data_IF_117982681042
#
_entry.id   IF_117982681042
#
_cell.length_a   1.000
_cell.length_b   1.000
_cell.length_c   1.000
_cell.angle_alpha   90.00
_cell.angle_beta   90.00
_cell.angle_gamma   90.00
#
_symmetry.space_group_name_H-M   'P 1'
#
loop_
_entity.id
_entity.type
_entity.pdbx_description
1 polymer ?
#
# COMPACT_ATOMS: atom_id res chain seq x y z
N UNK A 1 3.64 37.64 -43.63
CA UNK A 1 2.57 37.42 -43.04
C UNK A 1 2.06 37.91 -41.74
N UNK A 2 1.97 38.48 -41.04
CA UNK A 2 2.41 38.49 -39.36
C UNK A 2 0.86 37.84 -38.86
N UNK A 3 1.12 36.99 -37.97
CA UNK A 3 -0.16 36.30 -37.15
C UNK A 3 -0.19 36.96 -36.39
N UNK A 4 -0.96 38.30 -35.65
CA UNK A 4 -1.46 38.46 -34.96
C UNK A 4 -2.02 38.27 -33.63
N UNK A 5 -1.29 37.95 -32.31
CA UNK A 5 -1.83 37.61 -31.21
C UNK A 5 -2.98 38.46 -30.42
N UNK A 6 -3.97 38.30 -30.68
CA UNK A 6 -4.94 38.76 -29.93
C UNK A 6 -4.74 38.66 -28.39
N UNK A 7 -4.21 39.37 -27.76
CA UNK A 7 -4.72 40.14 -26.45
C UNK A 7 -5.86 40.34 -25.91
N UNK A 8 -6.22 39.05 -25.68
CA UNK A 8 -7.81 39.44 -24.98
C UNK A 8 -7.65 39.84 -23.56
N UNK A 9 -7.75 41.47 -23.34
CA UNK A 9 -7.53 41.41 -21.82
C UNK A 9 -8.57 40.31 -20.44
N UNK A 10 -8.10 39.87 -19.49
CA UNK A 10 -8.45 38.75 -19.16
C UNK A 10 -9.57 39.03 -18.60
N UNK A 11 -10.07 38.50 -18.17
CA UNK A 11 -11.93 38.67 -17.33
C UNK A 11 -11.51 39.01 -15.91
N UNK A 12 -12.47 39.78 -15.20
CA UNK A 12 -12.34 39.75 -13.61
C UNK A 12 -12.64 38.44 -13.24
N UNK A 13 -13.68 37.96 -13.68
CA UNK A 13 -13.71 36.09 -13.74
C UNK A 13 -12.32 35.51 -13.75
N UNK A 14 -11.31 35.85 -14.69
CA UNK A 14 -10.40 34.69 -14.58
C UNK A 14 -9.25 35.21 -14.12
N UNK A 15 -9.15 36.92 -13.57
CA UNK A 15 -8.49 36.89 -12.80
C UNK A 15 -8.58 36.93 -11.14
N UNK A 16 -9.90 36.46 -10.94
CA UNK A 16 -10.61 36.28 -9.78
C UNK A 16 -9.82 34.82 -9.37
N UNK A 17 -10.48 34.13 -10.35
CA UNK A 17 -10.04 32.46 -10.44
C UNK A 17 -8.30 32.58 -10.04
N UNK A 18 -7.59 32.89 -10.95
CA UNK A 18 -6.07 33.41 -10.65
C UNK A 18 -5.98 33.43 -9.26
N UNK A 19 -6.43 34.36 -8.63
CA UNK A 19 -5.74 34.72 -6.90
C UNK A 19 -6.63 33.76 -6.24
N UNK A 20 -7.85 33.02 -6.25
CA UNK A 20 -8.14 31.89 -5.94
C UNK A 20 -7.49 31.14 -5.69
N UNK A 21 -6.78 30.51 -7.02
CA UNK A 21 -5.84 29.16 -6.94
C UNK A 21 -4.79 29.92 -6.04
N UNK A 22 -4.13 31.08 -6.26
CA UNK A 22 -2.93 31.20 -5.81
C UNK A 22 -2.99 30.97 -4.14
N UNK A 23 -3.78 31.59 -3.68
CA UNK A 23 -4.37 31.14 -2.05
C UNK A 23 -4.29 29.72 -1.67
N UNK A 24 -5.13 28.82 -2.80
CA UNK A 24 -5.10 27.75 -2.57
C UNK A 24 -3.73 26.94 -2.80
N UNK A 25 -2.75 26.84 -3.55
CA UNK A 25 -1.38 26.48 -3.47
C UNK A 25 -0.76 27.30 -2.19
N UNK A 26 -0.86 27.98 -1.80
CA UNK A 26 -0.19 28.72 -0.58
C UNK A 26 -0.75 27.95 0.34
N UNK A 27 -1.86 27.33 0.74
CA UNK A 27 -2.83 26.89 1.75
C UNK A 27 -2.18 25.46 1.78
N UNK A 28 -1.94 24.71 0.85
CA UNK A 28 -1.60 23.30 -0.13
C UNK A 28 -0.10 23.40 0.72
N UNK A 29 0.58 24.16 0.50
CA UNK A 29 2.48 24.26 0.72
C UNK A 29 2.10 24.62 2.66
N UNK A 30 1.16 25.36 2.92
CA UNK A 30 1.52 25.32 4.79
C UNK A 30 1.09 24.16 5.25
N UNK A 31 0.33 23.35 4.57
CA UNK A 31 -0.82 22.08 5.02
C UNK A 31 0.85 21.16 5.22
N UNK A 32 1.24 20.85 3.79
CA UNK A 32 2.54 20.24 4.04
C UNK A 32 4.10 20.50 5.13
N UNK A 33 3.78 22.11 5.02
CA UNK A 33 4.63 22.42 6.18
C UNK A 33 4.67 22.50 7.81
N UNK A 34 3.15 21.89 7.88
CA UNK A 34 2.49 21.98 9.47
C UNK A 34 2.84 20.50 9.81
N UNK A 35 2.53 19.25 8.66
CA UNK A 35 2.73 18.23 9.00
C UNK A 35 3.94 17.80 8.83
N UNK A 36 5.18 18.42 8.53
CA UNK A 36 6.26 18.17 8.52
C UNK A 36 6.85 18.59 10.02
N UNK A 37 6.10 19.48 10.19
CA UNK A 37 6.53 20.01 11.61
C UNK A 37 5.67 19.48 12.66
N UNK A 38 4.47 18.45 12.27
CA UNK A 38 4.33 18.05 13.33
C UNK A 38 4.75 16.15 13.43
N UNK A 39 5.43 15.82 12.19
CA UNK A 39 6.28 14.75 13.02
C UNK A 39 7.49 15.22 13.43
N UNK A 40 8.04 15.86 13.48
CA UNK A 40 9.52 16.82 14.01
C UNK A 40 9.03 17.00 15.37
N UNK A 41 7.74 17.60 15.86
CA UNK A 41 7.98 17.59 17.50
C UNK A 41 7.23 16.30 18.05
N UNK A 42 6.94 15.26 17.02
CA UNK A 42 6.71 13.97 18.13
C UNK A 42 8.31 13.33 18.03
N UNK A 43 9.66 13.37 17.41
CA UNK A 43 10.39 13.21 17.96
C UNK A 43 10.87 13.50 18.86
N UNK A 44 10.83 14.57 19.78
CA UNK A 44 11.56 15.66 20.54
C UNK A 44 11.21 15.31 22.05
N UNK A 45 10.35 14.37 22.50
CA UNK A 45 9.48 14.23 23.30
C UNK A 45 9.42 13.02 24.69
N UNK A 46 10.34 12.32 23.67
CA UNK A 46 10.70 11.26 24.94
C UNK A 46 11.94 10.40 25.15
N UNK A 47 12.64 11.11 26.27
CA UNK A 47 13.41 10.16 26.72
C UNK A 47 13.65 9.39 27.73
N UNK A 48 13.10 8.25 27.08
CA UNK A 48 13.23 6.64 27.62
C UNK A 48 13.56 6.00 26.43
N UNK A 49 15.32 5.56 26.77
CA UNK A 49 15.32 4.55 25.72
C UNK A 49 14.91 2.79 25.79
N UNK A 50 13.70 2.94 26.63
CA UNK A 50 13.60 1.32 26.36
C UNK A 50 11.95 1.47 25.89
N UNK A 51 11.42 2.34 25.45
CA UNK A 51 9.85 2.22 24.41
C UNK A 51 9.77 2.76 23.28
N UNK A 52 10.44 2.83 22.30
CA UNK A 52 10.30 3.05 20.88
C UNK A 52 9.38 1.99 20.39
N UNK A 53 7.41 2.60 20.57
CA UNK A 53 6.36 2.14 20.02
C UNK A 53 6.23 2.98 19.10
N UNK A 54 7.28 2.54 18.19
CA UNK A 54 6.65 3.21 16.59
C UNK A 54 5.52 3.18 16.11
N UNK A 55 4.45 3.83 16.27
CA UNK A 55 2.82 3.75 15.42
C UNK A 55 3.15 4.29 14.22
N UNK A 56 2.92 2.68 13.55
CA UNK A 56 2.66 3.16 11.74
C UNK A 56 3.38 1.58 11.35
N UNK A 57 2.39 0.91 10.89
CA UNK A 57 3.13 -0.60 10.35
C UNK A 57 4.29 -0.33 9.12
N UNK A 58 4.76 0.98 8.91
CA UNK A 58 5.67 1.46 7.89
C UNK A 58 6.75 1.92 8.10
N UNK A 59 6.88 1.66 9.11
CA UNK A 59 8.03 2.06 9.91
C UNK A 59 9.28 0.63 10.17
N UNK A 60 9.20 -0.35 9.90
CA UNK A 60 10.07 -1.66 9.74
C UNK A 60 11.11 -1.53 8.39
N UNK A 61 10.31 -1.22 7.47
CA UNK A 61 11.64 -1.06 6.34
C UNK A 61 12.28 -0.06 6.15
N UNK A 62 12.79 0.77 7.15
CA UNK A 62 14.09 1.60 7.21
C UNK A 62 15.71 0.58 6.63
N UNK A 63 15.76 1.31 5.44
CA UNK A 63 17.46 1.24 5.00
C UNK A 63 17.33 -0.25 4.85
N UNK A 64 16.80 -1.47 4.86
CA UNK A 64 17.43 -2.73 3.95
C UNK A 64 17.60 -2.38 2.39
N UNK A 65 18.71 -2.30 1.86
CA UNK A 65 19.41 -2.48 0.54
C UNK A 65 18.46 -3.68 -0.33
N UNK A 66 17.08 -4.10 -0.49
CA UNK A 66 16.22 -4.61 -1.39
C UNK A 66 17.11 -5.27 -2.98
N UNK A 67 18.28 -4.15 -3.59
CA UNK A 67 19.22 -4.29 -4.48
C UNK A 67 19.49 -5.66 -4.42
N UNK A 68 20.05 -6.58 -3.73
CA UNK A 68 20.43 -8.03 -4.02
C UNK A 68 19.74 -8.70 -3.66
N UNK A 69 18.34 -8.73 -3.62
CA UNK A 69 17.16 -9.30 -4.04
C UNK A 69 17.21 -10.33 -5.26
N UNK A 70 17.73 -11.21 -5.68
CA UNK A 70 17.74 -12.16 -6.91
C UNK A 70 16.29 -12.98 -7.04
N UNK A 71 15.18 -12.61 -8.00
CA UNK A 71 14.24 -13.08 -8.03
C UNK A 71 14.23 -14.98 -8.16
N UNK A 72 13.67 -15.72 -7.41
CA UNK A 72 13.50 -17.12 -7.59
C UNK A 72 12.79 -17.74 -8.05
N UNK A 73 12.41 -18.40 -8.89
CA UNK A 73 11.07 -19.34 -9.00
C UNK A 73 11.63 -20.87 -8.84
N UNK A 74 10.88 -21.12 -8.17
CA UNK A 74 10.73 -22.83 -7.48
C UNK A 74 9.26 -23.25 -8.42
N UNK A 75 10.06 -24.07 -9.41
CA UNK A 75 8.83 -24.66 -10.20
C UNK A 75 8.00 -25.43 -8.91
N UNK A 76 6.66 -25.38 -9.35
CA UNK A 76 5.42 -26.07 -8.32
C UNK A 76 4.64 -26.24 -9.53
N UNK A 77 3.85 -27.68 -9.35
CA UNK A 77 2.83 -28.06 -10.06
C UNK A 77 1.29 -27.20 -9.47
N UNK A 78 0.33 -26.96 -10.36
CA UNK A 78 -0.74 -26.02 -10.39
C UNK A 78 -1.68 -26.08 -8.92
N UNK A 79 -1.51 -27.23 -8.70
CA UNK A 79 -2.86 -28.18 -7.03
C UNK A 79 -1.28 -27.18 -5.98
N UNK A 80 -0.16 -27.22 -5.84
CA UNK A 80 0.68 -26.92 -5.04
C UNK A 80 0.84 -24.99 -5.09
N UNK A 81 0.29 -24.68 -6.15
CA UNK A 81 -0.17 -23.33 -6.09
C UNK A 81 -0.74 -22.27 -5.36
N UNK A 82 -1.93 -23.64 -6.34
CA UNK A 82 -3.32 -22.57 -5.37
C UNK A 82 -3.78 -23.23 -3.52
N UNK A 83 -2.48 -24.47 -3.31
CA UNK A 83 -3.09 -25.05 -1.27
C UNK A 83 -1.72 -23.94 -0.92
N UNK A 84 -0.72 -23.35 -1.69
CA UNK A 84 0.13 -21.79 -0.94
C UNK A 84 -0.97 -20.27 -0.72
N UNK A 85 -1.44 -20.54 -2.19
CA UNK A 85 -2.38 -19.41 -2.35
C UNK A 85 -3.19 -19.33 -1.30
N UNK A 86 -4.19 -20.05 -1.06
CA UNK A 86 -5.05 -20.18 -0.39
C UNK A 86 -4.86 -20.37 1.01
N UNK A 87 -3.87 -20.47 1.68
CA UNK A 87 -2.97 -20.48 3.38
C UNK A 87 -2.48 -19.36 2.93
N UNK A 88 -1.94 -18.64 2.16
CA UNK A 88 -1.54 -17.20 2.84
C UNK A 88 -2.40 -15.99 2.64
N UNK A 89 -3.96 -16.39 1.72
CA UNK A 89 -4.95 -15.59 1.66
C UNK A 89 -5.37 -15.46 2.34
N UNK A 90 -6.06 -16.76 3.33
CA UNK A 90 -6.54 -16.86 4.53
C UNK A 90 -5.82 -15.99 5.97
N UNK A 91 -4.79 -16.07 6.22
CA UNK A 91 -3.51 -15.53 6.83
C UNK A 91 -3.81 -14.14 6.57
N UNK A 92 -4.79 -12.94 8.20
CA UNK A 92 -4.22 -12.13 8.11
C UNK A 92 -3.08 -10.91 7.62
N UNK A 93 -2.05 -11.74 8.46
CA UNK A 93 -0.09 -11.31 7.77
C UNK A 93 -0.72 -10.66 6.21
N UNK A 94 -1.01 -11.58 5.56
CA UNK A 94 -0.74 -11.15 4.16
C UNK A 94 -1.39 -11.01 3.01
N UNK A 95 -3.11 -10.13 4.11
CA UNK A 95 -4.19 -9.73 3.89
C UNK A 95 -4.13 -8.28 3.08
N UNK A 96 -3.10 -7.26 3.37
CA UNK A 96 -2.47 -6.12 2.83
C UNK A 96 -1.27 -6.47 1.35
N UNK A 97 -1.57 -7.48 0.88
CA UNK A 97 -0.67 -7.74 0.20
C UNK A 97 -1.29 -7.79 -1.53
N UNK A 98 -1.07 -7.49 -2.32
CA UNK A 98 -1.10 -7.24 -3.81
C UNK A 98 -1.42 -8.89 -4.24
N UNK A 99 -2.30 -9.16 -5.50
CA UNK A 99 -2.36 -10.34 -6.21
C UNK A 99 -0.77 -10.80 -6.89
N UNK A 100 -0.57 -9.37 -7.32
CA UNK A 100 1.12 -9.62 -7.82
C UNK A 100 2.00 -10.03 -6.76
N UNK A 101 1.82 -9.44 -5.97
CA UNK A 101 3.01 -9.60 -4.38
C UNK A 101 2.95 -11.30 -4.12
N UNK A 102 1.35 -11.48 -4.05
CA UNK A 102 0.88 -12.99 -3.68
C UNK A 102 1.43 -14.27 -4.49
N UNK A 103 1.35 -13.50 -5.99
CA UNK A 103 1.89 -14.47 -7.07
C UNK A 103 3.52 -14.69 -6.60
N UNK A 104 4.01 -13.16 -6.94
CA UNK A 104 5.35 -13.41 -6.98
C UNK A 104 6.05 -14.42 -5.31
N UNK A 105 5.32 -14.13 -4.27
CA UNK A 105 5.70 -15.21 -3.07
C UNK A 105 5.48 -16.22 -3.03
N UNK A 106 4.40 -16.66 -4.01
CA UNK A 106 4.09 -18.08 -4.11
C UNK A 106 5.43 -18.79 -4.87
N UNK A 107 5.78 -18.04 -5.85
CA UNK A 107 7.08 -18.61 -6.58
C UNK A 107 8.78 -18.75 -5.91
N UNK A 108 8.83 -18.24 -5.01
CA UNK A 108 9.79 -18.52 -4.12
C UNK A 108 9.75 -19.37 -3.18
N UNK A 109 8.27 -19.74 -2.21
CA UNK A 109 8.06 -21.62 -1.50
C UNK A 109 9.46 -22.27 -1.58
N UNK A 110 9.72 -22.62 -0.73
CA UNK A 110 10.87 -23.89 -1.24
C UNK A 110 10.34 -25.36 -0.67
N UNK A 111 10.25 -26.45 -1.16
CA UNK A 111 9.35 -27.89 -0.01
C UNK A 111 10.87 -27.98 0.85
N UNK A 112 9.82 -27.92 1.74
CA UNK A 112 11.27 -29.17 2.96
C UNK A 112 10.39 -30.09 3.66
N UNK A 113 11.12 -31.24 4.01
CA UNK A 113 10.54 -32.17 4.71
C UNK A 113 11.20 -32.66 5.91
N UNK A 114 10.34 -33.00 6.69
CA UNK A 114 10.68 -33.65 8.33
C UNK A 114 10.20 -35.00 8.40
N UNK A 115 11.11 -35.60 8.86
CA UNK A 115 10.73 -37.45 9.68
C UNK A 115 9.90 -37.24 10.92
N UNK A 116 9.02 -38.52 11.06
CA UNK A 116 8.49 -38.35 12.52
C UNK A 116 9.46 -37.84 13.59
N UNK A 117 8.51 -37.33 14.42
CA UNK A 117 9.56 -36.95 15.40
C UNK A 117 10.12 -35.44 15.31
N UNK A 118 10.43 -35.03 14.27
CA UNK A 118 11.58 -33.61 14.14
C UNK A 118 11.02 -32.41 14.41
N UNK A 119 11.66 -32.10 15.43
CA UNK A 119 11.30 -30.40 15.77
C UNK A 119 11.62 -29.71 14.85
N UNK A 120 9.95 -28.84 14.41
CA UNK A 120 9.96 -27.91 13.24
C UNK A 120 10.40 -26.28 13.37
N UNK A 121 10.11 -26.20 14.56
CA UNK A 121 10.15 -25.16 15.32
C UNK A 121 10.40 -25.44 16.69
N UNK A 122 10.86 -24.50 17.42
CA UNK A 122 11.35 -24.57 18.93
C UNK A 122 10.86 -23.31 19.98
N UNK A 123 10.38 -23.25 20.95
CA UNK A 123 10.15 -22.18 21.02
C UNK A 123 11.10 -21.31 22.09
N UNK A 124 10.49 -20.42 22.00
CA UNK A 124 11.99 -19.69 22.29
C UNK A 124 12.59 -19.02 21.16
N UNK A 125 13.31 -20.18 19.99
CA UNK A 125 14.02 -19.85 18.86
C UNK A 125 13.57 -18.50 18.09
N UNK A 126 14.85 -18.01 17.84
CA UNK A 126 14.44 -16.70 16.96
C UNK A 126 14.20 -17.00 15.26
N UNK A 127 12.84 -17.14 14.98
CA UNK A 127 12.40 -17.50 13.70
C UNK A 127 12.80 -16.49 12.29
N UNK A 128 13.00 -17.39 11.72
CA UNK A 128 13.21 -16.52 10.31
C UNK A 128 12.07 -17.17 8.97
N UNK A 129 11.44 -18.19 9.18
CA UNK A 129 10.85 -19.04 7.91
C UNK A 129 9.68 -18.76 8.67
N UNK A 130 8.36 -19.22 7.89
CA UNK A 130 6.77 -19.40 7.56
C UNK A 130 6.75 -20.86 6.65
N UNK A 131 5.93 -21.66 7.17
CA UNK A 131 5.40 -22.78 6.86
C UNK A 131 3.81 -23.00 6.53
N UNK A 132 3.71 -23.77 4.69
CA UNK A 132 2.54 -24.11 4.77
C UNK A 132 2.58 -25.74 4.53
N UNK A 133 1.77 -26.72 5.19
CA UNK A 133 1.40 -28.27 5.04
C UNK A 133 0.93 -28.54 4.01
N UNK A 134 2.32 -29.23 3.24
CA UNK A 134 1.56 -29.99 1.78
C UNK A 134 1.02 -31.07 2.29
N UNK A 135 1.71 -31.84 3.32
CA UNK A 135 1.38 -33.36 3.35
C UNK A 135 1.51 -33.67 4.68
N UNK A 136 1.04 -34.69 5.73
CA UNK A 136 1.29 -35.07 6.88
C UNK A 136 0.63 -34.31 8.07
N UNK A 137 1.01 -34.43 8.88
CA UNK A 137 0.12 -33.75 10.60
C UNK A 137 1.50 -33.18 11.44
N UNK A 138 0.86 -31.82 11.69
CA UNK A 138 2.44 -31.09 12.75
C UNK A 138 1.60 -31.11 13.87
N UNK A 139 2.27 -31.10 14.98
CA UNK A 139 1.61 -31.16 16.38
C UNK A 139 2.23 -29.48 17.35
N UNK A 140 1.76 -28.48 17.65
CA UNK A 140 2.13 -27.04 18.14
C UNK A 140 2.04 -27.36 19.61
N UNK A 141 3.02 -27.33 20.33
CA UNK A 141 3.01 -27.41 21.77
C UNK A 141 3.19 -26.22 22.76
N UNK A 142 2.91 -25.91 23.35
CA UNK A 142 3.15 -24.63 25.01
C UNK A 142 3.00 -24.87 25.98
N UNK A 143 3.61 -24.98 26.29
CA UNK A 143 3.12 -25.33 27.99
C UNK A 143 2.01 -24.69 28.99
N UNK A 144 1.40 -23.87 28.02
CA UNK A 144 0.47 -23.91 28.78
C UNK A 144 -1.36 -24.31 28.00
N UNK A 145 -0.93 -24.50 26.98
CA UNK A 145 -2.08 -24.83 25.78
C UNK A 145 -2.30 -26.39 25.28
N UNK A 146 -3.39 -27.03 25.19
CA UNK A 146 -3.36 -28.52 24.56
C UNK A 146 -2.78 -28.13 23.30
N UNK A 147 -2.11 -29.68 22.81
CA UNK A 147 -1.55 -29.60 21.30
C UNK A 147 -2.67 -28.60 20.12
N UNK A 148 -2.25 -27.94 19.46
CA UNK A 148 -2.51 -27.83 18.07
C UNK A 148 -2.00 -28.60 16.67
N UNK A 149 -2.91 -29.49 16.43
CA UNK A 149 -2.93 -29.31 14.73
C UNK A 149 -2.58 -29.12 13.77
N UNK A 150 -1.79 -28.63 12.90
CA UNK A 150 -1.29 -28.28 12.08
C UNK A 150 -1.96 -29.44 10.77
N UNK A 151 -2.03 -29.10 9.73
CA UNK A 151 -2.90 -30.25 9.05
C UNK A 151 -2.22 -29.68 6.88
N UNK A 152 -3.37 -30.22 6.32
CA UNK A 152 -2.98 -29.62 5.28
C UNK A 152 -4.16 -28.06 5.09
N UNK A 153 -2.92 -27.71 3.99
CA UNK A 153 -3.27 -26.34 3.90
C UNK A 153 -3.11 -25.23 5.02
N UNK A 154 -3.09 -26.09 6.38
CA UNK A 154 -2.63 -24.81 7.51
C UNK A 154 -1.00 -24.13 7.67
N UNK A 155 -1.12 -23.13 7.77
CA UNK A 155 0.43 -22.14 8.23
C UNK A 155 0.76 -21.93 9.24
N UNK A 156 1.81 -21.82 9.42
CA UNK A 156 2.21 -21.46 10.80
C UNK A 156 3.95 -20.93 10.64
N UNK A 157 4.19 -19.90 11.73
CA UNK A 157 5.28 -19.03 11.75
C UNK A 157 5.16 -18.05 11.15
N UNK A 158 4.42 -17.37 10.75
CA UNK A 158 4.00 -15.75 10.23
C UNK A 158 4.49 -14.58 10.80
N UNK A 159 4.50 -14.86 12.17
CA UNK A 159 4.88 -13.63 13.12
C UNK A 159 6.74 -14.08 13.10
N UNK A 160 7.21 -14.21 12.89
CA UNK A 160 8.88 -14.75 12.55
C UNK A 160 9.15 -13.75 11.02
N UNK A 161 8.03 -13.71 10.27
CA UNK A 161 8.41 -13.09 8.63
C UNK A 161 8.28 -11.73 9.06
N UNK A 162 7.62 -11.07 9.90
CA UNK A 162 7.49 -10.09 10.07
C UNK A 162 8.35 -9.04 11.34
N UNK A 163 7.79 -9.62 12.47
CA UNK A 163 8.72 -9.13 13.54
C UNK A 163 9.81 -9.62 13.80
N UNK A 164 10.64 -10.55 13.40
CA UNK A 164 11.75 -10.96 14.16
C UNK A 164 11.71 -11.88 15.31
N UNK A 165 10.35 -11.42 16.49
CA UNK A 165 10.25 -12.27 17.22
C UNK A 165 10.51 -14.20 17.47
N UNK A 166 10.69 -14.34 18.78
CA UNK A 166 10.78 -15.51 19.28
C UNK A 166 9.50 -16.40 19.19
N UNK A 167 9.87 -17.80 18.72
CA UNK A 167 8.42 -18.60 18.63
C UNK A 167 8.00 -19.03 19.78
N UNK A 168 6.72 -18.70 19.62
CA UNK A 168 5.56 -18.91 20.82
C UNK A 168 5.27 -20.28 21.18
N UNK A 169 5.68 -21.14 20.34
CA UNK A 169 5.53 -22.80 20.60
C UNK A 169 6.39 -23.62 19.70
N UNK A 170 6.52 -24.63 20.28
CA UNK A 170 7.39 -25.66 19.29
C UNK A 170 6.44 -26.45 18.60
N UNK A 171 6.79 -27.31 17.56
CA UNK A 171 5.79 -27.73 16.39
C UNK A 171 6.97 -28.61 15.64
N UNK A 172 6.08 -30.12 15.93
CA UNK A 172 6.70 -31.34 15.72
C UNK A 172 6.23 -32.21 14.44
N UNK A 173 7.05 -32.61 13.69
CA UNK A 173 6.35 -33.24 13.12
C UNK A 173 5.81 -34.96 13.49
N UNK A 174 4.25 -35.36 12.98
CA UNK A 174 3.74 -36.35 13.48
C UNK A 174 4.54 -37.94 13.33
N UNK A 175 4.17 -38.85 13.55
CA UNK A 175 4.68 -40.33 13.36
C UNK A 175 4.52 -40.66 11.86
N UNK A 176 4.18 -39.97 10.99
CA UNK A 176 4.18 -40.30 9.39
C UNK A 176 5.06 -38.93 8.97
N UNK A 177 5.45 -37.95 9.85
CA UNK A 177 6.61 -37.28 9.19
C UNK A 177 5.73 -36.31 8.46
N UNK A 178 6.22 -35.03 7.54
CA UNK A 178 5.46 -34.02 6.82
C UNK A 178 6.54 -33.40 5.55
N UNK A 179 5.60 -33.17 5.01
CA UNK A 179 6.35 -32.37 3.11
C UNK A 179 5.42 -30.73 3.54
N UNK A 180 6.40 -29.81 3.84
CA UNK A 180 5.86 -28.21 3.91
C UNK A 180 6.66 -27.72 2.99
N UNK A 181 5.82 -26.67 2.57
CA UNK A 181 6.57 -25.77 1.79
C UNK A 181 7.01 -24.44 3.11
N UNK A 182 8.21 -23.70 2.63
CA UNK A 182 8.45 -22.92 3.17
C UNK A 182 9.43 -21.47 2.60
N UNK A 183 9.17 -20.15 3.30
CA UNK A 183 9.46 -18.55 2.96
C UNK A 183 10.60 -18.33 4.01
N UNK A 184 11.61 -17.98 3.70
CA UNK A 184 12.29 -17.03 4.59
C UNK A 184 11.89 -15.73 4.80
N UNK A 185 12.30 -15.33 5.49
CA UNK A 185 11.95 -13.55 6.15
C UNK A 185 12.93 -13.07 5.04
N UNK A 186 14.43 -13.33 4.51
CA UNK A 186 15.19 -12.24 3.55
C UNK A 186 14.35 -12.31 2.69
N UNK A 187 13.28 -13.16 1.70
CA UNK A 187 12.69 -13.20 0.60
C UNK A 187 11.60 -12.96 0.87
N UNK A 188 10.96 -12.46 1.85
CA UNK A 188 9.30 -12.41 2.19
C UNK A 188 9.58 -10.74 2.00
N UNK A 189 10.71 -10.23 2.67
CA UNK A 189 11.25 -8.80 2.61
C UNK A 189 11.84 -8.46 1.52
N UNK A 190 12.71 -9.13 0.46
CA UNK A 190 12.51 -8.84 -0.94
C UNK A 190 11.91 -8.61 -1.76
N UNK A 191 10.91 -9.74 -1.96
CA UNK A 191 9.89 -9.04 -2.69
C UNK A 191 8.59 -8.02 -2.17
N UNK A 192 8.35 -8.17 -1.02
CA UNK A 192 7.72 -6.32 -0.70
C UNK A 192 8.42 -5.43 -0.08
N UNK A 193 9.54 -5.54 -0.18
CA UNK A 193 10.28 -4.65 -0.38
C UNK A 193 10.20 -3.69 -1.74
N UNK A 194 10.77 -4.20 -2.72
CA UNK A 194 11.39 -4.59 -4.41
C UNK A 194 9.88 -3.97 -5.11
N UNK A 195 8.56 -4.67 -4.68
CA UNK A 195 7.28 -4.19 -4.87
C UNK A 195 7.36 -2.84 -4.60
N UNK A 196 6.89 -2.84 -3.49
CA UNK A 196 6.60 -1.00 -2.94
C UNK A 196 7.67 0.18 -3.37
N UNK A 197 8.98 -0.14 -3.32
CA UNK A 197 10.13 0.26 -4.19
C UNK A 197 9.36 0.53 -5.95
N UNK A 198 8.97 0.10 -6.25
CA UNK A 198 8.45 -0.27 -7.83
C UNK A 198 7.66 1.07 -7.46
N UNK A 199 6.45 0.49 -6.98
CA UNK A 199 5.47 1.20 -6.99
C UNK A 199 5.49 2.75 -6.28
N UNK A 200 6.64 3.16 -5.13
CA UNK A 200 7.17 4.45 -5.52
C UNK A 200 7.74 5.25 -6.26
N UNK A 201 8.74 4.44 -6.61
CA UNK A 201 9.34 5.07 -8.28
C UNK A 201 8.29 5.34 -9.09
N UNK A 202 7.11 4.82 -9.44
CA UNK A 202 5.97 4.94 -10.23
C UNK A 202 5.09 5.83 -10.12
N UNK A 203 4.98 6.22 -8.75
CA UNK A 203 4.97 7.26 -8.11
C UNK A 203 5.55 8.60 -8.82
N UNK A 204 6.71 8.44 -8.39
CA UNK A 204 7.59 9.70 -8.10
C UNK A 204 7.68 10.19 -10.03
N UNK A 205 7.46 9.48 -10.22
CA UNK A 205 7.51 8.94 -11.87
C UNK A 205 6.21 9.72 -12.94
N UNK A 206 4.66 9.79 -12.03
CA UNK A 206 4.15 10.20 -12.25
C UNK A 206 3.69 11.85 -12.03
N UNK A 207 3.83 12.13 -10.39
CA UNK A 207 3.94 13.28 -9.43
C UNK A 207 3.77 14.49 -10.14
N UNK A 208 5.86 14.75 -10.98
CA UNK A 208 6.29 15.37 -11.65
C UNK A 208 5.41 16.33 -13.00
N UNK A 209 4.51 15.14 -13.59
CA UNK A 209 3.84 15.49 -14.97
C UNK A 209 2.56 15.86 -14.05
N UNK A 210 1.91 15.95 -13.46
CA UNK A 210 0.30 16.45 -13.03
C UNK A 210 0.62 18.09 -13.01
N UNK A 211 -0.85 18.88 -13.85
CA UNK A 211 -0.65 19.43 -13.71
C UNK A 211 -1.86 20.82 -13.15
N UNK A 212 -1.52 21.72 -12.16
CA UNK A 212 -2.61 22.44 -11.32
C UNK A 212 -2.51 24.06 -12.51
N UNK A 213 -3.51 24.29 -12.67
CA UNK A 213 -3.10 25.88 -13.40
C UNK A 213 -2.67 26.04 -14.35
N UNK A 214 -2.11 25.31 -15.69
CA UNK A 214 -1.06 25.05 -16.38
C UNK A 214 0.39 25.25 -15.83
N UNK A 215 0.87 25.29 -14.67
CA UNK A 215 1.74 24.54 -13.62
C UNK A 215 1.95 23.27 -13.39
N UNK A 216 3.46 22.31 -13.87
CA UNK A 216 3.84 21.20 -13.22
C UNK A 216 3.76 21.30 -12.12
N UNK A 217 3.56 19.89 -11.19
CA UNK A 217 4.47 19.60 -9.79
C UNK A 217 5.46 20.06 -9.47
N UNK A 218 6.77 19.25 -10.81
CA UNK A 218 7.57 19.92 -10.49
C UNK A 218 8.20 21.60 -10.51
N UNK A 219 6.92 21.89 -10.90
CA UNK A 219 7.71 23.62 -11.09
C UNK A 219 7.09 24.28 -9.68
N UNK A 220 6.41 23.90 -8.77
CA UNK A 220 5.94 24.19 -8.04
C UNK A 220 6.45 23.83 -6.68
N UNK A 221 6.47 21.88 -6.18
CA UNK A 221 6.99 21.72 -5.52
C UNK A 221 8.60 21.10 -5.91
N UNK A 222 9.25 20.92 -4.33
CA UNK A 222 10.34 20.36 -4.09
C UNK A 222 10.99 18.99 -4.75
N UNK A 223 12.02 18.70 -4.93
CA UNK A 223 11.92 16.93 -4.88
C UNK A 223 11.74 16.18 -3.74
N UNK A 224 11.81 17.06 -2.55
CA UNK A 224 11.44 15.97 -1.15
C UNK A 224 10.12 16.27 -1.06
N UNK A 225 9.54 17.42 -1.14
CA UNK A 225 7.79 17.87 -0.81
C UNK A 225 7.14 16.18 -2.56
N UNK A 226 7.63 15.84 -3.45
CA UNK A 226 6.90 15.22 -3.69
C UNK A 226 7.55 13.72 -3.63
N UNK A 227 8.43 13.58 -3.08
CA UNK A 227 8.74 12.06 -2.29
C UNK A 227 7.90 11.91 -1.54
N UNK A 228 7.41 13.03 0.08
CA UNK A 228 6.55 12.84 0.68
C UNK A 228 5.19 12.40 0.19
N UNK A 229 4.59 13.43 -0.58
CA UNK A 229 3.39 13.05 -1.32
C UNK A 229 3.46 11.56 -1.70
N UNK A 230 4.73 10.45 -2.63
CA UNK A 230 4.56 9.80 -2.77
C UNK A 230 4.39 8.64 -2.34
N UNK A 231 4.46 8.73 -1.09
CA UNK A 231 4.68 8.01 0.66
C UNK A 231 3.26 8.02 0.68
N UNK A 232 2.89 9.27 1.21
CA UNK A 232 1.52 9.22 1.18
C UNK A 232 0.34 8.83 0.58
N UNK A 233 0.63 8.61 -0.82
CA UNK A 233 -0.53 8.25 -1.95
C UNK A 233 -0.50 7.14 -2.07
N UNK A 234 -2.04 6.70 -1.50
CA UNK A 234 -2.40 5.33 -1.73
C UNK A 234 -2.55 4.96 -3.26
N UNK A 235 -3.11 3.72 -3.93
CA UNK A 235 -3.74 3.13 -4.93
C UNK A 235 -5.36 2.68 -4.77
N UNK A 236 -6.19 3.48 -5.47
CA UNK A 236 -7.27 2.68 -5.37
C UNK A 236 -7.82 2.55 -6.89
N UNK A 237 -8.94 1.48 -7.22
CA UNK A 237 -9.24 0.77 -7.94
C UNK A 237 -11.11 1.01 -8.28
N UNK A 238 -11.78 1.68 -9.08
CA UNK A 238 -12.97 1.76 -9.01
C UNK A 238 -13.36 1.13 -10.67
N UNK A 239 -14.42 0.51 -10.49
CA UNK A 239 -14.68 -0.60 -11.76
C UNK A 239 -16.11 0.88 -12.39
N UNK A 240 -16.34 0.93 -13.86
CA UNK A 240 -17.15 1.79 -14.73
C UNK A 240 -18.81 1.62 -13.86
N UNK A 241 -18.83 2.77 -13.21
CA UNK A 241 -20.08 3.35 -12.55
C UNK A 241 -20.30 3.27 -11.28
N UNK A 242 -18.67 3.20 -10.71
CA UNK A 242 -18.70 3.20 -8.85
C UNK A 242 -18.61 4.90 -8.87
N UNK A 243 -19.08 5.20 -7.61
CA UNK A 243 -19.09 6.20 -6.83
C UNK A 243 -18.22 6.61 -6.28
N UNK A 244 -16.77 7.74 -6.82
CA UNK A 244 -15.59 7.69 -5.56
C UNK A 244 -15.98 8.91 -4.47
N UNK A 245 -16.84 9.92 -5.14
CA UNK A 245 -16.98 10.75 -3.92
C UNK A 245 -18.55 11.03 -4.51
N UNK A 246 -19.35 11.24 -3.29
CA UNK A 246 -19.95 11.81 -3.21
C UNK A 246 -20.66 13.05 -2.68
N UNK A 247 -21.73 14.13 -3.28
CA UNK A 247 -21.90 15.38 -3.04
C UNK A 247 -22.75 15.66 -1.41
N UNK A 248 -22.69 16.20 -1.17
CA UNK A 248 -22.77 16.28 0.54
C UNK A 248 -22.20 15.90 1.47
N UNK A 249 -20.92 14.75 1.25
CA UNK A 249 -20.52 14.20 2.30
C UNK A 249 -18.89 14.01 2.85
N UNK A 250 -18.68 14.84 3.80
CA UNK A 250 -17.58 14.81 4.28
C UNK A 250 -16.58 14.37 4.10
N UNK A 251 -15.37 15.36 3.52
CA UNK A 251 -14.06 14.43 2.44
C UNK A 251 -13.00 14.39 3.74
N UNK A 252 -12.02 13.33 3.53
CA UNK A 252 -10.83 13.42 4.34
C UNK A 252 -9.52 13.53 3.14
N UNK A 253 -9.58 13.10 2.44
CA UNK A 253 -8.81 12.72 0.80
C UNK A 253 -9.12 13.71 -0.34
N UNK A 254 -8.09 13.97 -0.89
CA UNK A 254 -7.75 14.49 -2.55
C UNK A 254 -7.56 13.21 -3.14
N UNK A 255 -7.99 13.37 -4.52
CA UNK A 255 -7.80 12.28 -5.29
C UNK A 255 -7.10 12.30 -6.73
N UNK A 256 -6.27 11.46 -7.44
CA UNK A 256 -5.82 12.03 -8.48
C UNK A 256 -5.87 11.32 -9.64
N UNK A 257 -6.62 11.27 -11.03
CA UNK A 257 -6.73 10.64 -11.73
C UNK A 257 -5.60 9.70 -12.38
N UNK A 258 -5.04 8.72 -11.72
CA UNK A 258 -3.40 8.07 -12.68
C UNK A 258 -3.87 7.87 -13.97
N UNK A 259 -5.47 7.08 -14.48
CA UNK A 259 -5.72 6.45 -15.30
C UNK A 259 -6.81 6.33 -15.42
N UNK A 260 -7.76 5.76 -16.78
CA UNK A 260 -9.12 6.36 -17.49
C UNK A 260 -9.64 7.30 -17.09
N UNK A 261 -11.52 7.68 -17.30
CA UNK A 261 -11.90 9.16 -17.13
C UNK A 261 -13.11 8.81 -15.86
N UNK A 262 -12.77 10.12 -15.33
CA UNK A 262 -14.13 10.13 -14.32
C UNK A 262 -15.18 11.25 -15.15
N UNK A 263 -16.63 11.17 -14.64
CA UNK A 263 -17.66 11.98 -14.94
C UNK A 263 -18.30 12.79 -13.48
N UNK A 264 -18.08 14.20 -13.82
CA UNK A 264 -18.54 14.81 -12.77
C UNK A 264 -19.74 15.32 -12.72
N UNK A 265 -20.49 15.10 -11.51
CA UNK A 265 -22.11 15.55 -11.61
C UNK A 265 -22.47 16.46 -10.24
N UNK A 266 -23.39 17.15 -10.59
CA UNK A 266 -23.82 18.29 -9.26
C UNK A 266 -25.28 18.23 -9.35
N UNK A 267 -25.87 17.61 -8.37
CA UNK A 267 -27.08 16.86 -7.74
C UNK A 267 -26.84 15.65 -7.75
N UNK A 268 -28.02 14.82 -7.96
CA UNK A 268 -28.16 13.58 -8.29
C UNK A 268 -28.09 13.14 -9.68
N UNK A 269 -27.09 12.18 -10.44
CA UNK A 269 -26.63 11.59 -11.24
C UNK A 269 -27.93 12.28 -12.32
N UNK A 270 -28.37 13.18 -13.19
CA UNK A 270 -29.18 13.11 -14.00
C UNK A 270 -28.94 12.43 -15.23
N UNK A 271 -29.90 11.89 -16.25
CA UNK A 271 -30.68 11.37 -17.37
C UNK A 271 -30.02 12.33 -18.45
N UNK A 272 -29.16 13.69 -18.07
CA UNK A 272 -28.30 14.17 -18.73
C UNK A 272 -26.72 14.30 -19.16
N UNK A 273 -26.43 13.13 -18.10
CA UNK A 273 -24.80 13.20 -18.16
C UNK A 273 -24.08 13.95 -17.47
N UNK A 274 -22.87 14.11 -16.91
CA UNK A 274 -21.42 14.67 -16.38
C UNK A 274 -21.80 16.19 -16.88
N UNK A 275 -21.76 16.28 -15.80
CA UNK A 275 -21.38 18.56 -16.09
C UNK A 275 -19.89 18.47 -16.98
N UNK A 276 -19.11 17.61 -16.51
CA UNK A 276 -17.86 17.28 -16.96
C UNK A 276 -16.83 16.13 -17.28
N UNK A 277 -16.30 15.69 -17.90
CA UNK A 277 -15.16 14.60 -18.27
C UNK A 277 -14.14 14.85 -17.79
N UNK A 278 -12.72 14.06 -17.40
CA UNK A 278 -12.00 14.94 -16.38
C UNK A 278 -11.14 13.08 -16.45
N UNK A 279 -9.86 13.38 -17.31
CA UNK A 279 -8.54 12.23 -17.42
C UNK A 279 -7.96 12.38 -16.39
N UNK A 280 -6.72 11.30 -16.74
CA UNK A 280 -5.20 11.60 -16.36
C UNK A 280 -4.60 12.55 -15.57
N UNK A 281 -3.96 12.56 -14.61
CA UNK A 281 -3.76 14.07 -13.98
C UNK A 281 -4.85 14.78 -13.46
N UNK A 282 -6.39 14.72 -13.65
CA UNK A 282 -7.11 15.50 -12.90
C UNK A 282 -6.90 15.16 -11.42
N UNK A 283 -6.63 16.44 -10.79
CA UNK A 283 -6.92 16.25 -9.39
C UNK A 283 -8.57 16.65 -8.62
N UNK A 284 -8.99 16.36 -7.46
CA UNK A 284 -10.07 16.65 -7.19
C UNK A 284 -10.50 16.06 -5.49
N UNK A 285 -11.21 16.36 -5.13
CA UNK A 285 -11.41 16.52 -3.78
C UNK A 285 -10.58 17.21 -2.57
N UNK A 286 -10.06 18.41 -3.05
CA UNK A 286 -8.88 19.17 -2.34
C UNK A 286 -9.60 20.37 -1.50
N UNK A 287 -10.72 20.55 -2.15
CA UNK A 287 -11.70 21.43 -0.67
C UNK A 287 -12.13 21.12 0.90
N UNK A 288 -12.05 19.81 0.28
CA UNK A 288 -12.72 19.27 1.71
C UNK A 288 -11.39 19.06 2.58
N UNK A 289 -10.66 18.93 2.15
CA UNK A 289 -9.43 18.95 3.04
C UNK A 289 -8.70 20.17 3.47
N UNK A 290 -9.14 21.51 2.57
CA UNK A 290 -8.49 22.74 3.40
C UNK A 290 -9.75 23.02 3.98
N UNK A 291 -11.11 23.10 4.07
CA UNK A 291 -12.41 23.56 4.86
C UNK A 291 -13.08 22.95 5.87
N UNK A 292 -13.05 21.92 5.74
CA UNK A 292 -13.85 20.57 6.22
C UNK A 292 -15.13 20.76 5.68
N UNK A 293 -15.01 21.19 4.50
CA UNK A 293 -16.74 21.32 3.83
C UNK A 293 -16.84 19.83 3.29
N UNK A 294 -18.35 20.18 2.99
CA UNK A 294 -18.94 19.02 2.03
C UNK A 294 -18.56 19.17 0.83
N UNK A 295 -18.35 17.90 0.41
CA UNK A 295 -18.27 17.50 -1.25
C UNK A 295 -19.08 18.24 -2.28
N UNK A 296 -18.62 19.03 -2.74
CA UNK A 296 -19.74 20.34 -4.10
C UNK A 296 -20.03 19.30 -4.89
N UNK A 297 -19.44 18.26 -5.36
CA UNK A 297 -19.82 17.26 -6.57
C UNK A 297 -20.02 15.68 -5.88
N UNK A 298 -21.00 15.01 -6.83
CA UNK A 298 -20.51 13.71 -7.24
C UNK A 298 -19.82 13.28 -7.85
N UNK A 299 -18.65 12.32 -7.95
CA UNK A 299 -17.33 11.85 -8.98
C UNK A 299 -17.84 10.56 -9.00
N UNK A 300 -18.05 10.05 -10.33
CA UNK A 300 -18.04 8.84 -10.78
C UNK A 300 -16.98 8.01 -11.93
N UNK A 301 -16.27 7.04 -11.74
CA UNK A 301 -15.30 6.37 -12.81
C UNK A 301 -16.05 6.15 -14.17
N UNK A 302 -15.68 6.69 -15.18
CA UNK A 302 -16.75 6.59 -16.45
C UNK A 302 -16.20 5.36 -17.26
N UNK A 303 -14.58 5.21 -17.24
CA UNK A 303 -13.89 4.17 -18.06
C UNK A 303 -12.94 3.95 -17.04
#
# INVERSE_FOLDING_TARGET
MQSILSNKPLSCDDIQAAEDARRELKRIRELMQNFEQSDNSRESSTSDPDIVWKTGRNAIIAEENFNDYVKRNVVKGENIRDLIYDAIKTNVMFSVLTEDELEELIDIFEPCIFNAGDEIIRQGDIGDEFYVVERGTCIGTCMQMPGHRFELSSAFGEQALIYGSSRAVTITATMDGCKLWRIRRAWYRGVVGQHRQRLHMEKLSFLPMIKIENKLFRDIFEEDQLHTMAHLLTRQYYNKGDTILRQGEVGDFLSIVRSGEIGIYMREIPSNGPIAMQGKGYIFGERALLEDDERPTTVVAAR
#
